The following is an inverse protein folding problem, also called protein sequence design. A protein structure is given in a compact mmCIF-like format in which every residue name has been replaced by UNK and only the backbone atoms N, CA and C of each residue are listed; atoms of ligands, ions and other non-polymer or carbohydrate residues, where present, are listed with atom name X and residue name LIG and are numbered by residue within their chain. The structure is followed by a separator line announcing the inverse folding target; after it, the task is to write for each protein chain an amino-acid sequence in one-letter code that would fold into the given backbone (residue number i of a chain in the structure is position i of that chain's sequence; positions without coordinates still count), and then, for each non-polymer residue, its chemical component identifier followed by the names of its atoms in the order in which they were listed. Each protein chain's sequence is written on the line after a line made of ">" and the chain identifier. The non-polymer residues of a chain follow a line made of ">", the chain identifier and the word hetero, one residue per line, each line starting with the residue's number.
data_IF_402193261430
#
_entry.id   IF_402193261430
#
_cell.length_a   1.000
_cell.length_b   1.000
_cell.length_c   1.000
_cell.angle_alpha   90.00
_cell.angle_beta   90.00
_cell.angle_gamma   90.00
#
_symmetry.space_group_name_H-M   'P 1'
#
loop_
_entity.id
_entity.type
_entity.pdbx_description
1 polymer ?
#
# COMPACT_ATOMS: atom_id res chain seq x y z
N UNK A 1 -10.42 -1.54 16.10
CA UNK A 1 -9.43 -0.60 16.69
C UNK A 1 -9.34 0.73 16.06
N UNK A 2 -9.42 1.57 16.68
CA UNK A 2 -9.06 3.13 16.06
C UNK A 2 -8.12 3.12 15.08
N UNK A 3 -7.11 2.66 15.76
CA UNK A 3 -5.56 2.97 15.21
C UNK A 3 -5.75 1.82 14.13
N UNK A 4 -5.42 1.09 13.42
CA UNK A 4 -6.01 -0.10 12.34
C UNK A 4 -6.53 0.51 11.25
N UNK A 5 -7.26 1.22 11.80
CA UNK A 5 -8.61 1.91 10.69
C UNK A 5 -8.00 2.63 10.39
N UNK A 6 -7.04 4.25 10.70
CA UNK A 6 -6.18 4.86 10.69
C UNK A 6 -5.51 4.42 9.89
N UNK A 7 -4.61 3.34 9.85
CA UNK A 7 -3.27 3.13 9.17
C UNK A 7 -3.87 2.11 7.94
N UNK A 8 -4.87 1.78 7.49
CA UNK A 8 -5.65 1.23 6.58
C UNK A 8 -6.22 2.50 5.59
N UNK A 9 -6.31 3.37 6.72
CA UNK A 9 -7.10 4.66 5.70
C UNK A 9 -5.53 5.58 4.95
N UNK A 10 -4.89 5.37 5.68
CA UNK A 10 -3.27 5.95 5.15
C UNK A 10 -2.69 4.99 3.70
N UNK A 11 -2.95 3.54 4.23
CA UNK A 11 -2.42 2.86 3.01
C UNK A 11 -3.19 3.14 1.65
N UNK A 12 -4.65 3.40 1.85
CA UNK A 12 -5.79 3.65 0.97
C UNK A 12 -5.13 4.98 0.17
N UNK A 13 -4.71 5.96 1.06
CA UNK A 13 -4.44 7.03 0.71
C UNK A 13 -3.13 7.00 -0.57
N UNK A 14 -2.13 6.32 0.41
CA UNK A 14 -1.19 5.79 -0.79
C UNK A 14 -1.17 5.36 -1.68
N UNK A 15 -2.10 4.02 -2.06
CA UNK A 15 -2.31 3.41 -3.64
C UNK A 15 -3.55 4.47 -4.08
N UNK A 16 -3.80 5.72 -4.27
CA UNK A 16 -4.08 6.25 -4.79
C UNK A 16 -3.58 6.94 -5.70
N UNK A 17 -1.92 7.55 -4.51
CA UNK A 17 -0.97 8.34 -5.13
C UNK A 17 -0.59 7.70 -5.78
N UNK A 18 -0.30 6.25 -5.77
CA UNK A 18 0.46 5.63 -7.22
C UNK A 18 -0.21 4.87 -8.22
N UNK A 19 -1.58 5.03 -7.87
CA UNK A 19 -2.71 5.12 -8.91
C UNK A 19 -2.22 6.45 -10.37
N UNK A 20 -2.48 7.68 -9.37
CA UNK A 20 -1.62 8.89 -10.54
C UNK A 20 -0.58 8.60 -10.73
N UNK A 21 0.48 8.63 -10.29
CA UNK A 21 1.92 8.23 -10.98
C UNK A 21 2.18 7.16 -11.49
N UNK A 22 1.01 5.75 -10.90
CA UNK A 22 1.53 4.90 -12.48
C UNK A 22 0.60 5.78 -13.89
N UNK A 23 -0.65 6.42 -13.89
CA UNK A 23 -1.21 7.23 -14.92
C UNK A 23 0.33 7.59 -15.71
N UNK A 24 1.03 8.57 -14.91
CA UNK A 24 1.88 9.73 -15.09
C UNK A 24 2.74 8.78 -15.95
N UNK A 25 2.86 7.52 -15.59
CA UNK A 25 4.43 6.76 -16.01
C UNK A 25 3.56 6.08 -17.42
N UNK A 26 2.72 5.64 -17.59
CA UNK A 26 2.28 5.11 -18.66
C UNK A 26 1.77 5.84 -19.87
N UNK A 27 1.64 7.13 -19.91
CA UNK A 27 1.78 8.55 -20.61
C UNK A 27 3.33 8.73 -20.92
N UNK A 28 3.97 9.01 -20.44
CA UNK A 28 5.61 9.01 -20.59
C UNK A 28 6.04 7.73 -21.56
N UNK A 29 5.66 6.66 -20.94
CA UNK A 29 6.27 5.50 -21.82
C UNK A 29 5.97 5.29 -22.91
N UNK A 30 4.28 5.56 -23.23
CA UNK A 30 3.59 5.47 -24.40
C UNK A 30 4.36 6.51 -25.45
N UNK A 31 4.16 7.78 -24.92
CA UNK A 31 5.21 8.97 -25.83
C UNK A 31 6.52 8.56 -26.01
N UNK A 32 7.30 8.06 -25.15
CA UNK A 32 8.22 6.81 -25.59
C UNK A 32 8.68 6.04 -26.86
N UNK A 33 7.31 5.41 -26.12
CA UNK A 33 7.24 4.27 -27.62
C UNK A 33 7.28 4.30 -28.90
N UNK A 34 6.15 5.72 -28.79
CA UNK A 34 5.98 6.31 -30.14
C UNK A 34 6.84 7.35 -30.81
N UNK A 35 7.71 7.49 -30.11
CA UNK A 35 9.26 7.93 -30.88
C UNK A 35 10.18 7.15 -31.26
N UNK A 36 10.06 6.04 -31.06
CA UNK A 36 10.97 4.67 -31.31
C UNK A 36 10.39 3.96 -32.62
N UNK A 37 9.10 4.12 -32.66
CA UNK A 37 8.26 3.80 -33.68
C UNK A 37 7.99 4.62 -34.94
N UNK A 38 8.56 6.15 -34.63
CA UNK A 38 9.13 6.83 -35.53
C UNK A 38 9.92 6.91 -36.14
N UNK A 39 11.05 6.12 -35.64
CA UNK A 39 12.81 5.80 -35.57
C UNK A 39 13.40 6.97 -34.94
N UNK A 40 12.71 7.73 -33.91
CA UNK A 40 13.31 8.95 -33.05
C UNK A 40 14.30 8.19 -32.12
N UNK A 41 14.71 8.81 -31.78
CA UNK A 41 15.49 8.45 -29.97
C UNK A 41 14.75 10.03 -29.39
N UNK A 42 14.36 8.44 -27.94
CA UNK A 42 13.87 9.35 -27.07
C UNK A 42 15.08 10.20 -26.31
N UNK A 43 14.23 11.09 -25.90
CA UNK A 43 15.36 12.11 -25.22
C UNK A 43 15.59 11.46 -23.94
N UNK A 44 16.63 12.08 -23.48
CA UNK A 44 16.98 11.51 -22.38
C UNK A 44 16.16 12.00 -20.77
N UNK A 45 15.63 12.82 -20.79
CA UNK A 45 14.99 13.67 -19.93
C UNK A 45 13.21 13.04 -19.75
N UNK A 46 13.01 12.36 -21.21
CA UNK A 46 11.53 11.56 -20.92
C UNK A 46 12.44 10.31 -20.21
N UNK A 47 13.74 9.70 -20.19
CA UNK A 47 14.21 8.16 -19.65
C UNK A 47 14.36 8.68 -18.12
N UNK A 48 14.87 9.90 -17.96
CA UNK A 48 15.28 10.25 -16.71
C UNK A 48 13.50 10.54 -15.46
N UNK A 49 12.63 11.24 -16.24
CA UNK A 49 11.22 11.16 -15.89
C UNK A 49 10.64 10.16 -15.43
N UNK A 50 10.31 9.12 -16.73
CA UNK A 50 10.31 7.27 -16.47
C UNK A 50 10.98 6.88 -15.44
N UNK A 51 12.31 6.89 -15.17
CA UNK A 51 13.46 6.08 -13.80
C UNK A 51 12.83 7.16 -12.26
N UNK A 52 12.45 8.39 -12.37
CA UNK A 52 11.72 9.22 -11.21
C UNK A 52 10.26 8.51 -11.13
N UNK A 53 9.54 8.23 -11.83
CA UNK A 53 8.24 8.10 -11.72
C UNK A 53 8.09 6.36 -10.80
N UNK A 54 9.15 5.24 -11.79
CA UNK A 54 9.01 4.52 -11.15
C UNK A 54 9.46 4.51 -9.62
N UNK A 55 10.78 4.98 -9.60
CA UNK A 55 11.11 4.91 -8.36
C UNK A 55 10.26 5.48 -7.24
N UNK A 56 9.50 6.24 -7.73
CA UNK A 56 8.26 7.08 -6.45
C UNK A 56 7.54 6.14 -6.02
N UNK A 57 7.12 5.46 -7.54
CA UNK A 57 5.89 4.56 -6.87
C UNK A 57 6.64 3.08 -6.01
N UNK A 58 7.82 2.77 -6.58
CA UNK A 58 8.59 1.49 -5.51
C UNK A 58 8.91 1.83 -3.79
N UNK A 59 9.10 3.11 -3.99
CA UNK A 59 9.04 3.90 -2.25
C UNK A 59 7.83 3.96 -1.70
N UNK A 60 6.96 4.20 -2.05
CA UNK A 60 5.72 4.39 -1.69
C UNK A 60 5.25 2.70 -1.67
N UNK A 61 5.09 1.62 -2.30
CA UNK A 61 4.74 0.56 -2.23
C UNK A 61 5.69 -0.44 -1.32
N UNK A 62 6.68 0.17 -0.86
CA UNK A 62 7.71 -0.50 0.56
C UNK A 62 7.21 0.17 2.13
N UNK A 63 7.09 1.60 1.65
CA UNK A 63 5.49 2.09 2.80
C UNK A 63 4.63 1.62 3.10
N UNK A 64 3.78 0.98 1.84
CA UNK A 64 2.68 0.50 2.43
C UNK A 64 2.65 -1.11 3.11
N UNK A 65 3.84 -1.84 2.39
CA UNK A 65 4.34 -3.14 2.99
C UNK A 65 4.33 -2.44 4.52
N UNK A 66 5.54 -1.77 4.96
CA UNK A 66 6.03 -1.80 6.14
C UNK A 66 4.53 -1.49 7.47
N UNK A 67 4.01 -0.80 6.31
CA UNK A 67 2.46 -0.17 7.37
C UNK A 67 1.52 -1.76 7.49
N UNK A 68 1.60 -2.65 6.62
CA UNK A 68 0.94 -3.21 6.54
C UNK A 68 1.09 -4.85 7.75
N UNK A 69 3.10 -4.54 8.18
CA UNK A 69 3.43 -5.51 8.42
C UNK A 69 2.95 -5.22 10.01
N UNK A 70 2.90 -3.67 10.56
CA UNK A 70 2.56 -2.61 11.58
C UNK A 70 1.09 -3.11 11.93
N UNK A 71 -0.09 -3.32 11.25
CA UNK A 71 -0.99 -3.58 11.18
C UNK A 71 -1.08 -4.87 11.80
N UNK A 72 -0.18 -6.15 11.37
CA UNK A 72 -0.45 -7.62 11.13
C UNK A 72 0.00 -8.05 12.93
N UNK A 73 1.00 -6.99 13.38
CA UNK A 73 1.99 -6.94 14.58
C UNK A 73 0.78 -6.53 15.51
N UNK A 74 0.48 -4.94 15.83
CA UNK A 74 -1.22 -4.89 16.37
C UNK A 74 -2.13 -5.94 16.02
N UNK A 75 -2.67 -6.43 15.30
CA UNK A 75 -3.41 -7.48 15.25
C UNK A 75 -3.12 -8.70 16.62
N UNK A 76 -1.74 -9.21 16.42
CA UNK A 76 -1.60 -10.08 17.35
C UNK A 76 -1.34 -9.95 18.43
N UNK A 77 -1.22 -9.00 18.71
CA UNK A 77 -1.05 -8.19 20.16
C UNK A 77 -2.56 -8.24 20.75
N UNK A 78 -3.20 -7.24 19.69
CA UNK A 78 -4.74 -7.07 20.65
C UNK A 78 -4.99 -8.98 20.63
N UNK A 79 -4.92 -9.91 19.54
CA UNK A 79 -5.28 -11.77 20.19
C UNK A 79 -5.07 -11.76 21.41
N UNK A 80 -4.07 -11.66 21.30
CA UNK A 80 -2.77 -11.90 22.58
C UNK A 80 -3.74 -11.66 24.13
N UNK A 81 -3.96 -10.37 24.03
CA UNK A 81 -4.49 -9.70 25.17
C UNK A 81 -5.94 -9.84 25.09
N UNK A 82 -6.53 -10.19 24.45
CA UNK A 82 -8.20 -10.97 24.38
C UNK A 82 -8.08 -12.20 24.86
N UNK A 83 -6.84 -13.07 24.35
CA UNK A 83 -6.81 -14.36 25.08
C UNK A 83 -6.27 -14.38 26.55
N UNK A 84 -5.51 -13.64 27.00
CA UNK A 84 -5.07 -13.67 28.14
C UNK A 84 -6.54 -13.09 28.93
N UNK A 85 -7.26 -12.29 28.27
CA UNK A 85 -8.12 -11.30 29.52
C UNK A 85 -9.33 -12.59 29.53
N UNK A 86 -9.86 -13.80 28.62
CA UNK A 86 -10.38 -14.45 28.65
C UNK A 86 -10.48 -15.56 29.81
N UNK A 87 -8.79 -15.73 29.58
CA UNK A 87 -8.40 -16.65 30.50
C UNK A 87 -8.57 -16.09 32.77
N UNK A 88 -8.36 -14.88 32.62
CA UNK A 88 -8.19 -14.14 33.59
C UNK A 88 -10.11 -14.02 34.02
N UNK A 89 -10.87 -13.35 33.10
CA UNK A 89 -12.18 -13.49 33.57
C UNK A 89 -13.03 -14.88 34.01
N UNK A 90 -12.92 -15.91 32.98
CA UNK A 90 -13.54 -17.18 32.72
C UNK A 90 -14.46 -16.69 31.82
N UNK A 91 -15.02 -15.34 30.93
CA UNK A 91 -15.90 -15.16 30.02
C UNK A 91 -15.02 -15.43 28.90
N UNK A 92 -15.99 -15.48 28.05
CA UNK A 92 -15.40 -16.09 26.25
C UNK A 92 -15.83 -14.52 25.85
N UNK A 93 -15.20 -14.10 24.77
CA UNK A 93 -16.11 -13.08 24.23
C UNK A 93 -16.78 -13.31 23.13
N UNK A 94 -17.90 -12.31 23.37
CA UNK A 94 -19.60 -12.31 22.64
C UNK A 94 -19.00 -11.81 21.34
N UNK A 95 -18.00 -11.14 20.60
CA UNK A 95 -17.58 -10.87 19.68
C UNK A 95 -16.55 -11.34 18.84
N UNK A 96 -16.55 -11.88 17.19
CA UNK A 96 -15.58 -12.58 16.78
C UNK A 96 -14.22 -11.72 16.88
N UNK A 97 -12.78 -12.32 16.66
CA UNK A 97 -11.43 -11.19 17.16
C UNK A 97 -11.61 -11.22 15.59
N UNK A 98 -12.00 -11.34 14.01
CA UNK A 98 -12.19 -10.99 12.90
C UNK A 98 -13.52 -10.90 12.53
N UNK A 99 -13.82 -9.83 11.39
CA UNK A 99 -15.24 -9.64 10.79
C UNK A 99 -15.59 -10.84 10.00
N UNK A 100 -16.60 -11.29 9.96
CA UNK A 100 -17.00 -12.37 8.95
C UNK A 100 -16.93 -11.67 7.45
N UNK A 101 -15.87 -11.89 6.45
CA UNK A 101 -15.48 -11.22 5.53
C UNK A 101 -17.05 -11.27 4.17
N UNK A 102 -17.55 -10.65 3.83
CA UNK A 102 -18.76 -10.28 3.37
C UNK A 102 -18.38 -10.16 1.78
#
# INVERSE_FOLDING_TARGET
>A
HRKIRELEGIIQLKRGNISVISSQLDSEQSRAADMERAGRDIPETTLEKIRRLEAQIRDIEREISAQRQDIGEMKKAYESDIKRLEEITGETRTLPLEPEEN
#
